data_IF_922790631715
#
_entry.id   IF_922790631715
#
_cell.length_a   1.000
_cell.length_b   1.000
_cell.length_c   1.000
_cell.angle_alpha   90.00
_cell.angle_beta   90.00
_cell.angle_gamma   90.00
#
_symmetry.space_group_name_H-M   'P 1'
#
loop_
_entity.id
_entity.type
_entity.pdbx_description
1 polymer ?
#
# COMPACT_ATOMS: atom_id res chain seq x y z
N UNK A 1 5.00 -0.51 -19.92
CA UNK A 1 6.26 -0.80 -19.10
C UNK A 1 6.78 -1.67 -18.56
N UNK A 2 6.27 -3.15 -18.97
CA UNK A 2 6.46 -4.06 -18.12
C UNK A 2 8.48 -4.83 -18.30
N UNK A 3 8.72 -5.86 -17.73
CA UNK A 3 10.10 -6.24 -17.66
C UNK A 3 10.66 -5.25 -17.75
N UNK A 4 11.15 -4.58 -17.00
CA UNK A 4 12.37 -3.36 -16.47
C UNK A 4 12.41 -3.22 -15.27
N UNK A 5 13.36 -3.42 -14.59
CA UNK A 5 14.13 -3.03 -13.20
C UNK A 5 13.72 -1.06 -12.80
N UNK A 6 13.04 -1.08 -11.46
CA UNK A 6 12.96 -0.20 -11.47
C UNK A 6 13.26 1.54 -11.70
N UNK A 7 14.54 1.65 -11.86
CA UNK A 7 15.14 2.99 -11.99
C UNK A 7 14.56 2.99 -13.70
N UNK A 8 15.17 2.01 -14.28
CA UNK A 8 14.53 2.52 -15.61
C UNK A 8 13.32 2.52 -15.79
N UNK A 9 12.28 1.81 -15.18
CA UNK A 9 11.15 1.93 -15.36
C UNK A 9 10.19 3.18 -14.60
N UNK A 10 11.03 3.91 -13.29
CA UNK A 10 10.52 5.08 -13.55
C UNK A 10 11.19 6.48 -14.22
N UNK A 11 12.48 6.10 -14.41
CA UNK A 11 12.95 7.32 -14.95
C UNK A 11 12.68 6.99 -16.86
N UNK A 12 12.26 6.47 -17.23
CA UNK A 12 12.04 6.74 -18.91
C UNK A 12 10.74 6.48 -18.82
N UNK A 13 9.62 5.77 -18.14
CA UNK A 13 8.33 5.35 -18.87
C UNK A 13 7.25 5.94 -17.76
N UNK A 14 7.31 6.06 -16.49
CA UNK A 14 6.44 6.42 -15.49
C UNK A 14 6.97 8.38 -15.34
N UNK A 15 7.88 8.54 -14.57
CA UNK A 15 7.92 10.01 -14.66
C UNK A 15 7.60 11.05 -16.15
N UNK A 16 8.16 10.63 -16.72
CA UNK A 16 7.73 11.42 -18.03
C UNK A 16 6.49 11.29 -18.65
N UNK A 17 5.61 10.11 -18.42
CA UNK A 17 4.01 10.22 -18.53
C UNK A 17 3.49 11.00 -17.17
N UNK A 18 3.67 10.77 -16.24
CA UNK A 18 3.03 11.56 -14.93
C UNK A 18 3.16 12.95 -15.18
N UNK A 19 4.48 13.34 -15.38
CA UNK A 19 5.24 15.29 -15.68
C UNK A 19 4.30 15.47 -16.79
N UNK A 20 3.82 14.51 -18.03
CA UNK A 20 2.16 15.03 -19.24
C UNK A 20 1.34 14.65 -18.50
N UNK A 21 0.33 13.72 -18.34
CA UNK A 21 -0.81 13.72 -17.65
C UNK A 21 -1.20 13.40 -16.54
N UNK A 22 -0.70 13.84 -15.18
CA UNK A 22 -1.26 13.61 -13.80
C UNK A 22 -1.88 14.97 -13.75
N UNK A 23 -3.18 14.67 -13.37
CA UNK A 23 -3.94 15.91 -13.21
C UNK A 23 -4.99 15.67 -11.98
N UNK A 24 -5.79 16.75 -11.32
CA UNK A 24 -6.79 16.04 -10.44
C UNK A 24 -8.01 15.62 -11.46
N UNK A 25 -8.09 15.27 -12.72
CA UNK A 25 -9.14 14.65 -13.15
C UNK A 25 -8.46 13.19 -13.83
N UNK A 26 -7.03 12.94 -14.14
CA UNK A 26 -6.23 11.99 -14.24
C UNK A 26 -6.42 11.08 -12.69
N UNK A 27 -6.06 11.46 -11.54
CA UNK A 27 -6.01 11.21 -10.43
C UNK A 27 -7.81 10.47 -9.91
N UNK A 28 -8.91 11.58 -10.28
CA UNK A 28 -10.04 10.82 -9.91
C UNK A 28 -10.32 9.91 -10.63
N UNK A 29 -10.48 9.59 -11.79
CA UNK A 29 -10.57 8.82 -12.89
C UNK A 29 -9.98 7.39 -12.16
N UNK A 30 -8.47 7.32 -12.45
CA UNK A 30 -7.55 6.40 -12.01
C UNK A 30 -8.12 5.79 -10.85
N UNK A 31 -8.18 6.77 -9.51
CA UNK A 31 -8.63 6.03 -8.31
C UNK A 31 -10.20 5.34 -7.97
N UNK A 32 -10.86 5.96 -9.28
CA UNK A 32 -12.50 5.10 -9.14
C UNK A 32 -12.37 4.17 -10.04
N UNK A 33 -11.27 3.69 -11.11
CA UNK A 33 -11.26 2.73 -11.61
C UNK A 33 -10.23 1.64 -10.51
N UNK A 34 -9.52 2.04 -9.50
CA UNK A 34 -8.92 1.68 -8.93
C UNK A 34 -9.96 0.49 -7.29
N UNK A 35 -10.85 1.90 -6.88
CA UNK A 35 -12.17 1.59 -6.10
C UNK A 35 -12.83 0.60 -6.63
N UNK A 36 -12.89 0.53 -7.86
CA UNK A 36 -13.94 -0.64 -8.78
C UNK A 36 -13.19 -2.09 -8.49
N UNK A 37 -12.30 -1.76 -8.84
CA UNK A 37 -11.36 -3.28 -8.88
C UNK A 37 -11.23 -3.72 -7.52
N UNK A 38 -10.68 -3.34 -6.11
CA UNK A 38 -10.26 -3.26 -4.80
C UNK A 38 -11.74 -3.79 -3.90
N UNK A 39 -13.05 -2.68 -4.52
CA UNK A 39 -14.11 -3.43 -3.41
C UNK A 39 -14.90 -4.75 -4.50
N UNK A 40 -14.73 -4.92 -5.83
CA UNK A 40 -14.63 -6.28 -6.19
C UNK A 40 -13.77 -7.46 -5.79
N UNK A 41 -12.89 -7.04 -5.39
CA UNK A 41 -11.61 -8.15 -5.00
C UNK A 41 -12.07 -8.02 -3.28
N UNK A 42 -12.62 -7.65 -2.72
CA UNK A 42 -12.47 -8.28 -1.27
C UNK A 42 -11.55 -7.35 -0.39
N UNK A 43 -11.33 -6.29 -0.72
CA UNK A 43 -10.25 -5.17 -0.18
C UNK A 43 -11.22 -4.20 0.70
N UNK A 44 -11.61 -3.86 1.43
CA UNK A 44 -12.07 -3.08 2.80
C UNK A 44 -11.50 -1.51 2.92
N UNK A 45 -10.10 -1.70 2.60
CA UNK A 45 -9.40 -0.74 3.29
C UNK A 45 -8.33 -0.42 2.34
N UNK A 46 -7.58 0.50 1.83
CA UNK A 46 -6.43 0.65 1.09
C UNK A 46 -5.48 1.83 2.31
N UNK A 47 -4.20 1.78 1.82
CA UNK A 47 -3.53 2.58 2.00
C UNK A 47 -2.77 3.32 1.00
N UNK A 48 -3.60 4.98 0.37
CA UNK A 48 -3.20 5.21 -1.09
C UNK A 48 -2.00 6.66 -0.63
N UNK A 49 -1.22 6.32 -1.93
CA UNK A 49 0.00 7.15 -1.71
C UNK A 49 0.23 7.68 -3.57
N UNK A 50 -0.57 8.25 -3.79
CA UNK A 50 -0.38 9.53 -5.00
C UNK A 50 -0.79 10.68 -4.88
N UNK A 51 -0.49 11.82 -6.28
CA UNK A 51 -0.77 13.14 -6.33
C UNK A 51 -2.16 13.77 -6.00
N UNK A 52 -2.42 14.32 -5.85
CA UNK A 52 -3.78 15.24 -5.71
C UNK A 52 -4.53 14.62 -4.64
N UNK A 53 -4.18 14.39 -3.09
CA UNK A 53 -5.11 13.68 -2.21
C UNK A 53 -6.85 13.85 -1.84
N UNK A 54 -6.52 15.47 -2.81
CA UNK A 54 -8.46 15.91 -2.57
C UNK A 54 -9.08 15.40 -3.40
N UNK A 55 -8.58 14.50 -4.64
CA UNK A 55 -9.31 14.12 -5.63
C UNK A 55 -9.16 12.71 -5.06
N UNK A 56 -8.34 12.28 -5.08
CA UNK A 56 -8.71 10.41 -4.34
C UNK A 56 -9.46 10.72 -3.00
N UNK A 57 -9.25 11.60 -2.22
CA UNK A 57 -10.46 11.49 -1.13
C UNK A 57 -12.12 11.55 -1.35
N UNK A 58 -12.26 12.90 -2.53
CA UNK A 58 -13.54 12.37 -3.04
C UNK A 58 -14.24 11.43 -3.35
N UNK A 59 -13.32 11.02 -4.33
CA UNK A 59 -13.28 9.03 -4.82
C UNK A 59 -13.88 8.30 -3.38
N UNK A 60 -12.59 8.35 -2.74
CA UNK A 60 -13.21 7.37 -1.76
C UNK A 60 -14.31 7.64 -0.53
N UNK A 61 -14.38 8.73 -0.73
CA UNK A 61 -16.17 9.50 0.01
C UNK A 61 -17.20 8.26 -0.95
N UNK A 62 -17.48 8.84 -2.32
CA UNK A 62 -18.36 8.44 -3.24
C UNK A 62 -18.18 7.19 -3.24
N UNK A 63 -17.23 6.62 -3.47
CA UNK A 63 -17.19 4.99 -3.34
C UNK A 63 -17.96 4.46 -2.10
N UNK A 64 -17.25 4.59 -0.88
CA UNK A 64 -17.73 4.23 0.45
C UNK A 64 -16.44 3.27 0.73
N UNK A 65 -15.28 3.61 0.02
CA UNK A 65 -14.39 2.33 0.42
C UNK A 65 -13.06 3.08 1.45
N UNK A 66 -13.08 2.24 2.60
CA UNK A 66 -12.20 3.27 3.49
C UNK A 66 -10.55 3.04 2.73
N UNK A 67 -9.92 4.21 3.67
CA UNK A 67 -8.40 4.69 3.17
C UNK A 67 -7.76 5.54 4.06
N UNK A 68 -6.65 4.84 3.83
CA UNK A 68 -5.44 5.79 4.61
C UNK A 68 -4.83 6.74 3.40
N UNK A 69 -5.38 8.01 3.23
CA UNK A 69 -4.58 9.35 2.01
C UNK A 69 -3.36 9.59 2.56
N UNK A 70 -2.16 8.82 1.83
CA UNK A 70 -0.79 9.72 2.11
C UNK A 70 -1.05 11.18 1.20
N UNK A 71 -0.39 11.79 2.08
CA UNK A 71 0.11 13.75 1.51
C UNK A 71 1.33 13.11 0.85
N UNK A 72 1.92 13.26 -0.39
CA UNK A 72 2.58 12.91 -1.02
C UNK A 72 3.62 14.34 -0.88
N UNK A 73 5.27 13.68 -0.74
CA UNK A 73 6.32 14.55 -0.61
C UNK A 73 7.29 14.73 -1.28
N UNK A 74 7.96 15.16 -2.10
CA UNK A 74 8.91 15.30 -3.17
C UNK A 74 9.64 16.64 -3.17
N UNK A 75 11.43 16.56 -3.39
CA UNK A 75 12.17 17.97 -3.36
C UNK A 75 11.96 18.45 -4.45
N UNK A 76 11.79 17.55 -5.88
CA UNK A 76 11.50 18.15 -6.81
C UNK A 76 10.20 18.32 -7.36
N UNK A 77 10.65 19.78 -8.38
CA UNK A 77 8.50 20.17 -9.28
C UNK A 77 7.77 18.68 -9.77
N UNK A 78 6.64 18.75 -9.32
CA UNK A 78 5.64 18.04 -10.17
C UNK A 78 4.22 18.71 -10.47
N UNK A 79 3.60 18.65 -11.46
CA UNK A 79 2.15 18.63 -11.57
C UNK A 79 1.74 18.83 -10.48
N UNK A 80 1.69 18.06 -9.55
CA UNK A 80 0.99 18.39 -8.34
C UNK A 80 1.46 19.69 -7.13
N UNK A 81 3.04 19.83 -7.41
CA UNK A 81 3.40 21.12 -6.59
C UNK A 81 5.11 21.62 -6.93
N UNK A 82 5.65 22.78 -6.97
CA UNK A 82 6.91 22.62 -7.52
C UNK A 82 7.93 22.50 -6.32
N UNK A 83 8.14 21.74 -5.06
CA UNK A 83 8.55 21.62 -4.42
C UNK A 83 8.05 21.07 -2.75
N UNK A 84 8.89 20.34 -1.98
CA UNK A 84 8.11 19.90 -0.61
C UNK A 84 7.43 20.68 -0.19
N UNK A 85 7.69 22.14 0.05
CA UNK A 85 6.78 22.89 0.91
C UNK A 85 5.12 23.06 0.41
N UNK A 86 5.48 23.21 -1.35
CA UNK A 86 3.95 23.13 -1.39
C UNK A 86 3.24 21.72 -1.97
N UNK A 87 4.37 21.05 -1.78
CA UNK A 87 3.73 19.53 -1.55
C UNK A 87 3.17 19.52 0.06
N UNK A 88 3.57 19.68 1.56
CA UNK A 88 2.92 19.85 2.47
C UNK A 88 2.18 20.58 2.73
N UNK A 89 1.97 21.99 2.12
CA UNK A 89 0.64 22.68 2.11
C UNK A 89 -0.26 22.09 1.20
N UNK A 90 -0.24 21.76 -0.15
CA UNK A 90 -1.52 21.55 -0.23
C UNK A 90 -2.31 20.01 -0.32
N UNK A 91 -1.05 18.91 0.89
CA UNK A 91 -1.78 17.98 1.43
C UNK A 91 -2.13 17.88 2.44
N UNK A 92 -1.59 19.16 3.32
CA UNK A 92 -2.56 19.73 4.85
C UNK A 92 -3.54 20.14 4.03
N UNK A 93 -4.13 21.09 3.37
CA UNK A 93 -5.29 21.31 2.67
C UNK A 93 -6.17 20.28 2.73
N UNK A 94 -5.42 19.17 2.00
CA UNK A 94 -6.49 18.82 1.51
C UNK A 94 -6.94 17.77 2.69
N UNK A 95 -6.23 17.56 3.86
CA UNK A 95 -6.40 16.15 4.72
C UNK A 95 -7.32 17.63 5.81
N UNK A 96 -7.29 19.07 5.94
CA UNK A 96 -8.22 19.69 6.27
C UNK A 96 -9.61 19.50 5.96
N UNK A 97 -9.65 19.42 4.98
CA UNK A 97 -11.02 19.29 3.96
C UNK A 97 -11.67 18.10 4.32
N UNK A 98 -10.65 16.68 4.62
CA UNK A 98 -12.06 15.45 5.03
C UNK A 98 -11.80 14.78 6.43
N UNK A 99 -10.96 15.53 7.11
CA UNK A 99 -10.49 15.20 8.45
C UNK A 99 -11.79 14.70 9.18
N UNK A 100 -12.59 15.19 9.18
CA UNK A 100 -14.03 14.76 9.45
C UNK A 100 -14.72 13.51 8.52
N UNK A 101 -14.41 12.80 7.70
CA UNK A 101 -14.69 11.45 7.11
C UNK A 101 -14.13 10.28 8.26
N UNK A 102 -15.17 9.83 8.52
CA UNK A 102 -15.15 8.60 9.28
C UNK A 102 -14.21 7.16 8.40
N UNK A 103 -14.27 7.24 7.35
CA UNK A 103 -13.75 6.71 6.28
C UNK A 103 -12.24 6.47 6.05
N UNK A 104 -11.96 7.89 6.28
CA UNK A 104 -10.90 8.41 5.81
C UNK A 104 -9.97 8.99 6.78
N UNK A 105 -8.25 8.38 6.63
CA UNK A 105 -7.80 8.93 7.60
C UNK A 105 -6.49 9.37 6.93
N UNK A 106 -5.65 9.79 7.37
CA UNK A 106 -3.97 10.50 6.64
C UNK A 106 -2.88 10.35 7.14
N UNK A 107 -1.95 10.30 6.11
CA UNK A 107 -0.31 9.91 6.68
C UNK A 107 0.56 11.28 5.83
N UNK A 108 1.82 11.30 6.32
CA UNK A 108 2.71 11.84 5.47
C UNK A 108 3.34 11.27 4.94
N UNK A 109 3.66 11.08 3.53
CA UNK A 109 4.54 10.35 2.80
C UNK A 109 5.49 10.81 1.66
N UNK A 110 6.59 11.03 2.36
CA UNK A 110 7.87 11.02 1.47
C UNK A 110 8.11 9.86 0.64
N UNK A 111 8.25 10.62 -0.53
CA UNK A 111 8.00 9.34 -1.69
C UNK A 111 9.32 8.13 -1.64
N UNK A 112 10.80 9.19 -0.91
CA UNK A 112 11.58 8.08 -0.84
C UNK A 112 12.96 8.46 -0.22
N UNK A 113 14.12 7.99 0.36
CA UNK A 113 14.72 8.90 1.14
C UNK A 113 15.58 9.04 0.18
N UNK A 114 15.37 8.57 -1.20
CA UNK A 114 16.42 9.51 -2.16
C UNK A 114 15.74 9.93 -3.06
N UNK A 115 14.43 10.55 -2.81
CA UNK A 115 13.77 12.05 -3.11
C UNK A 115 13.49 12.85 -2.59
N UNK A 116 13.61 12.85 -0.78
CA UNK A 116 13.43 13.86 -0.07
C UNK A 116 14.64 13.82 0.83
N UNK A 117 14.98 15.15 0.96
CA UNK A 117 16.30 15.55 1.75
C UNK A 117 15.69 15.71 3.18
N UNK A 118 16.88 16.10 3.71
CA UNK A 118 16.81 16.02 5.49
C UNK A 118 16.13 17.29 5.84
N UNK A 119 16.27 18.36 5.15
CA UNK A 119 15.45 19.67 5.87
C UNK A 119 14.01 19.24 5.69
N UNK A 120 13.68 18.60 4.08
CA UNK A 120 12.33 18.10 4.13
C UNK A 120 11.71 17.11 5.17
N UNK A 121 12.67 16.09 5.71
CA UNK A 121 12.13 15.23 6.43
C UNK A 121 12.36 15.64 7.53
N UNK A 122 13.04 16.73 8.38
CA UNK A 122 12.34 17.41 9.82
C UNK A 122 11.33 18.04 9.57
N UNK A 123 10.98 18.86 8.32
CA UNK A 123 9.65 19.23 8.64
C UNK A 123 8.43 18.36 9.02
N UNK A 124 8.52 17.38 7.59
CA UNK A 124 7.75 16.16 7.54
C UNK A 124 7.58 15.29 9.03
N UNK A 125 8.39 15.49 9.98
CA UNK A 125 8.63 14.37 11.13
C UNK A 125 8.07 15.71 12.39
N UNK A 126 8.29 17.05 11.94
CA UNK A 126 7.11 18.07 12.60
C UNK A 126 5.97 18.47 12.66
N UNK A 127 5.29 18.24 11.18
CA UNK A 127 4.11 17.98 10.93
C UNK A 127 3.25 16.98 11.69
N UNK A 128 4.15 15.55 10.93
CA UNK A 128 3.46 14.20 11.67
C UNK A 128 3.65 14.19 13.16
N UNK A 129 4.46 14.74 14.18
CA UNK A 129 4.15 14.72 15.85
C UNK A 129 3.23 16.10 15.78
N UNK A 130 3.01 17.20 15.52
CA UNK A 130 2.04 18.19 15.76
C UNK A 130 0.78 17.29 15.32
N UNK A 131 0.09 17.30 14.30
CA UNK A 131 -0.98 16.15 13.98
C UNK A 131 -1.53 15.01 14.25
N UNK A 132 -0.66 14.29 15.06
CA UNK A 132 -0.68 12.69 15.18
C UNK A 132 -1.03 12.21 13.67
N UNK A 133 -0.46 12.52 12.69
CA UNK A 133 -0.29 11.71 11.52
C UNK A 133 1.32 10.70 11.57
N UNK A 134 0.73 9.27 10.87
CA UNK A 134 1.59 8.59 10.64
C UNK A 134 2.68 9.06 9.40
N UNK A 135 4.14 8.50 9.46
CA UNK A 135 4.87 8.77 8.27
C UNK A 135 5.15 7.34 7.20
N UNK A 136 4.85 7.61 6.29
CA UNK A 136 5.03 6.26 5.57
C UNK A 136 6.10 6.56 3.98
N UNK A 137 7.20 5.57 3.89
CA UNK A 137 8.22 5.99 2.87
C UNK A 137 8.07 4.66 1.94
N UNK A 138 8.78 4.61 0.85
CA UNK A 138 9.56 3.39 0.21
C UNK A 138 10.77 3.28 0.66
N UNK A 139 11.20 2.17 1.20
CA UNK A 139 12.52 1.89 1.56
C UNK A 139 13.08 0.76 1.38
N UNK A 140 14.52 0.79 0.72
CA UNK A 140 15.22 -0.02 0.37
C UNK A 140 14.85 -0.68 -0.47
N UNK A 141 13.77 -0.77 -1.32
CA UNK A 141 13.50 -1.62 -2.42
C UNK A 141 14.52 -2.23 -3.07
N UNK A 142 15.26 -1.40 -3.57
CA UNK A 142 16.44 -2.23 -4.47
C UNK A 142 17.57 -2.27 -3.24
N UNK A 143 18.68 -3.33 -3.85
CA UNK A 143 20.26 -3.23 -3.22
C UNK A 143 20.95 -2.02 -3.65
N UNK A 144 20.83 -1.55 -4.91
CA UNK A 144 21.13 0.05 -4.96
C UNK A 144 20.88 1.47 -4.14
N UNK A 145 19.84 1.06 -3.99
CA UNK A 145 19.24 2.11 -3.08
C UNK A 145 19.96 2.47 -1.75
N UNK A 146 19.89 0.89 -1.24
CA UNK A 146 20.86 0.57 -0.01
C UNK A 146 22.46 1.13 -0.12
N UNK A 147 22.75 0.48 -1.16
CA UNK A 147 24.50 0.89 -1.68
C UNK A 147 24.98 1.58 -2.00
N UNK A 148 23.85 2.58 -2.51
CA UNK A 148 24.30 4.17 -2.36
C UNK A 148 24.05 4.84 -1.38
N UNK A 149 23.22 4.77 -0.59
CA UNK A 149 23.23 5.41 0.31
C UNK A 149 24.12 5.11 1.63
N UNK A 150 24.65 3.75 1.36
CA UNK A 150 25.90 3.28 2.60
C UNK A 150 27.13 4.22 2.18
N UNK A 151 27.41 4.06 0.52
CA UNK A 151 28.49 4.74 -0.21
C UNK A 151 28.52 6.25 0.13
N UNK A 152 27.60 7.13 -0.09
CA UNK A 152 27.50 8.31 0.10
C UNK A 152 27.27 8.75 1.43
N UNK A 153 26.83 8.17 2.76
CA UNK A 153 26.87 8.80 4.05
C UNK A 153 27.51 7.65 4.97
N UNK A 154 27.83 6.55 4.75
CA UNK A 154 27.96 5.93 5.60
C UNK A 154 27.09 5.17 6.30
N UNK A 155 25.86 5.40 6.21
CA UNK A 155 24.40 5.09 6.94
C UNK A 155 23.48 4.39 5.95
N UNK A 156 22.66 3.34 6.26
CA UNK A 156 21.54 2.99 5.27
C UNK A 156 20.21 3.89 5.36
N UNK A 157 19.41 4.06 4.44
CA UNK A 157 17.99 4.53 4.45
C UNK A 157 17.55 5.20 5.61
N UNK A 158 17.28 3.83 6.44
CA UNK A 158 16.38 3.65 7.50
C UNK A 158 17.45 4.36 8.79
N UNK A 159 18.74 3.79 8.82
CA UNK A 159 19.29 4.93 9.75
C UNK A 159 19.63 5.99 9.96
N UNK A 160 19.34 6.32 8.58
CA UNK A 160 19.39 8.03 8.18
C UNK A 160 18.32 8.52 8.61
N UNK A 161 16.52 7.93 8.26
CA UNK A 161 15.11 7.85 8.88
C UNK A 161 15.05 8.22 10.06
N UNK A 162 16.09 7.12 11.25
CA UNK A 162 16.05 7.24 12.35
C UNK A 162 16.57 8.17 12.81
N UNK A 163 17.52 8.95 12.66
CA UNK A 163 18.48 9.70 13.13
C UNK A 163 18.06 11.17 12.57
N UNK A 164 16.96 11.51 11.83
CA UNK A 164 16.22 12.64 11.73
C UNK A 164 15.08 12.52 12.22
N UNK A 165 14.18 11.46 13.26
CA UNK A 165 13.19 10.80 13.92
C UNK A 165 11.89 10.49 12.81
N UNK A 166 11.99 10.27 12.47
CA UNK A 166 10.92 9.24 11.33
C UNK A 166 10.50 8.28 11.91
N UNK A 167 11.49 7.37 12.61
CA UNK A 167 10.66 6.43 12.35
C UNK A 167 10.56 6.44 13.91
N UNK A 168 10.17 5.47 14.24
CA UNK A 168 8.24 4.86 15.54
C UNK A 168 7.48 4.01 15.54
N UNK A 169 6.77 4.01 16.46
CA UNK A 169 4.94 2.89 16.30
C UNK A 169 4.32 3.34 15.18
N UNK A 170 4.57 4.58 14.28
CA UNK A 170 3.76 4.81 13.10
C UNK A 170 4.64 5.40 12.25
N UNK A 171 5.52 4.83 12.03
CA UNK A 171 6.31 4.37 10.73
C UNK A 171 5.83 3.22 9.99
N UNK A 172 6.02 3.69 8.94
CA UNK A 172 5.69 2.56 7.72
C UNK A 172 6.14 2.51 6.84
N UNK A 173 7.39 1.19 6.50
CA UNK A 173 8.64 1.20 5.43
C UNK A 173 7.67 0.54 4.03
N UNK A 174 7.34 0.41 3.58
CA UNK A 174 7.21 0.13 2.03
C UNK A 174 8.30 -0.49 1.46
N UNK A 175 8.13 -2.28 1.16
CA UNK A 175 8.85 -2.92 0.47
C UNK A 175 9.73 -3.35 1.36
N UNK A 176 10.99 -2.74 1.83
CA UNK A 176 12.26 -2.86 3.16
C UNK A 176 12.51 -4.15 2.64
N UNK A 177 13.12 -4.30 1.02
CA UNK A 177 13.44 -5.78 0.40
C UNK A 177 15.04 -5.97 0.80
N UNK A 178 15.56 -4.76 1.41
CA UNK A 178 17.25 -4.75 1.82
C UNK A 178 17.46 -4.21 2.59
N UNK A 179 17.13 -4.84 3.56
CA UNK A 179 17.96 -4.56 5.21
C UNK A 179 19.34 -4.33 4.96
N UNK A 180 19.65 -3.40 5.74
CA UNK A 180 21.07 -3.70 5.98
C UNK A 180 21.91 -4.04 7.43
N UNK A 181 22.80 -4.13 7.41
CA UNK A 181 23.39 -4.54 8.79
C UNK A 181 22.72 -3.31 10.16
N UNK A 182 21.88 -4.07 11.34
CA UNK A 182 20.95 -3.67 12.27
C UNK A 182 19.82 -2.93 11.83
N UNK A 183 19.57 -3.43 10.63
CA UNK A 183 18.21 -2.44 10.26
C UNK A 183 16.92 -3.44 10.29
N UNK A 184 16.76 -4.77 10.91
CA UNK A 184 15.93 -5.27 11.25
C UNK A 184 15.68 -5.15 12.97
N UNK A 185 16.94 -5.12 13.29
CA UNK A 185 16.80 -4.61 15.29
C UNK A 185 16.16 -3.26 15.03
N UNK A 186 16.51 -2.61 14.64
CA UNK A 186 16.36 -1.14 14.39
C UNK A 186 14.65 -1.37 14.17
N UNK A 187 14.22 -1.59 13.37
CA UNK A 187 12.88 -1.56 12.99
C UNK A 187 12.08 -2.24 14.20
N UNK A 188 12.25 -2.91 14.71
CA UNK A 188 11.48 -4.03 16.30
C UNK A 188 11.81 -3.22 17.20
N UNK A 189 12.76 -2.55 17.92
CA UNK A 189 13.13 -1.33 18.38
C UNK A 189 12.23 -0.45 18.89
N UNK A 190 11.87 0.06 17.55
CA UNK A 190 11.46 1.46 16.92
C UNK A 190 10.19 1.07 17.42
N UNK A 191 9.09 -0.35 16.44
CA UNK A 191 8.04 -0.50 16.49
C UNK A 191 7.62 0.16 15.11
N UNK A 192 8.38 0.00 14.58
CA UNK A 192 8.21 0.38 13.37
C UNK A 192 7.06 -1.02 12.15
N UNK A 193 5.96 -0.45 11.59
CA UNK A 193 5.47 -1.39 10.30
C UNK A 193 6.33 -1.77 9.39
N UNK A 194 5.87 -3.23 8.67
CA UNK A 194 7.01 -3.18 7.44
C UNK A 194 5.47 -3.53 6.41
N UNK A 195 5.25 -2.90 5.16
CA UNK A 195 4.72 -3.59 4.13
C UNK A 195 5.17 -4.26 2.86
N UNK A 196 5.04 -5.71 2.91
CA UNK A 196 5.93 -6.27 2.00
C UNK A 196 4.39 -6.47 0.44
N UNK A 197 5.57 -6.40 -0.24
CA UNK A 197 4.47 -5.81 -2.03
C UNK A 197 4.95 -7.08 -2.72
N UNK A 198 4.88 -8.22 -2.49
CA UNK A 198 5.65 -9.24 -3.18
C UNK A 198 5.59 -9.22 -4.63
N UNK A 199 4.49 -8.93 -5.52
CA UNK A 199 4.20 -9.20 -6.80
C UNK A 199 4.86 -7.68 -7.54
N UNK A 200 4.86 -6.29 -7.22
CA UNK A 200 5.49 -5.62 -7.27
C UNK A 200 7.27 -6.13 -7.34
N UNK A 201 7.81 -6.73 -6.37
CA UNK A 201 9.02 -6.87 -6.13
C UNK A 201 9.70 -7.88 -6.81
N UNK A 202 8.93 -8.90 -7.28
CA UNK A 202 9.16 -9.51 -7.99
C UNK A 202 9.42 -8.98 -9.28
N UNK A 203 8.48 -8.43 -10.11
CA UNK A 203 7.87 -7.64 -11.48
C UNK A 203 9.10 -6.62 -11.63
N UNK A 204 9.20 -5.96 -10.66
CA UNK A 204 10.61 -4.93 -10.79
C UNK A 204 12.09 -5.73 -10.32
N UNK A 205 12.09 -7.03 -10.49
CA UNK A 205 13.10 -7.56 -10.08
C UNK A 205 13.64 -7.16 -8.79
N UNK A 206 12.96 -6.04 -7.72
CA UNK A 206 13.64 -6.06 -6.42
C UNK A 206 14.08 -6.80 -5.94
N UNK A 207 13.23 -8.03 -5.74
CA UNK A 207 14.20 -9.04 -4.55
C UNK A 207 13.33 -9.99 -3.78
N UNK A 208 13.46 -10.61 -2.75
CA UNK A 208 12.16 -11.02 -2.13
C UNK A 208 13.13 -10.27 -0.71
N UNK A 209 11.32 -9.58 0.11
CA UNK A 209 12.08 -9.34 1.16
C UNK A 209 12.00 -10.63 2.40
N UNK A 210 12.87 -10.46 3.54
CA UNK A 210 13.00 -11.16 4.47
C UNK A 210 12.23 -11.21 5.73
N UNK A 211 10.76 -11.69 4.78
CA UNK A 211 9.56 -11.32 5.41
C UNK A 211 9.64 -12.26 7.10
N UNK A 212 10.03 -13.19 6.96
CA UNK A 212 9.89 -14.19 7.77
C UNK A 212 11.06 -13.44 9.03
N UNK A 213 12.50 -12.98 8.96
CA UNK A 213 13.09 -12.69 9.48
C UNK A 213 12.51 -11.28 10.83
N UNK A 214 11.95 -10.49 9.66
CA UNK A 214 10.93 -9.33 9.98
C UNK A 214 9.74 -9.89 11.40
N UNK A 215 9.16 -10.79 11.22
CA UNK A 215 7.97 -11.59 12.11
C UNK A 215 8.41 -12.03 12.89
N UNK A 216 10.11 -13.09 13.12
CA UNK A 216 10.83 -13.27 14.44
C UNK A 216 11.25 -12.37 15.00
N UNK A 217 11.35 -10.97 14.67
CA UNK A 217 11.98 -9.74 15.25
C UNK A 217 10.54 -8.81 15.90
N UNK A 218 9.42 -10.06 15.71
CA UNK A 218 8.42 -9.18 16.31
C UNK A 218 7.75 -8.36 15.48
N UNK A 219 8.17 -8.03 14.32
CA UNK A 219 8.05 -6.52 13.56
C UNK A 219 6.57 -6.72 12.74
N UNK A 220 5.53 -6.06 12.94
CA UNK A 220 4.03 -5.95 12.46
C UNK A 220 4.40 -5.73 10.51
N UNK A 221 4.33 -7.13 10.33
CA UNK A 221 4.01 -7.04 8.77
C UNK A 221 2.73 -7.04 8.04
N UNK A 222 2.52 -6.42 7.02
CA UNK A 222 1.24 -6.13 6.46
C UNK A 222 1.52 -6.35 5.44
N UNK A 223 0.71 -6.72 4.09
CA UNK A 223 0.89 -6.84 2.96
C UNK A 223 -0.09 -5.65 1.93
N UNK A 224 0.71 -5.66 0.90
CA UNK A 224 0.20 -4.38 -0.28
C UNK A 224 0.24 -4.62 -1.57
N UNK A 225 -0.56 -4.50 -2.42
CA UNK A 225 -0.49 -4.77 -3.68
C UNK A 225 0.46 -4.20 -4.50
N UNK A 226 1.12 -2.53 -3.89
CA UNK A 226 1.37 -1.31 -4.61
C UNK A 226 0.63 -0.99 -5.65
N UNK A 227 1.44 -0.06 -6.76
CA UNK A 227 0.41 0.33 -7.50
C UNK A 227 0.04 -0.72 -9.13
N UNK A 228 -1.23 -0.32 -9.59
CA UNK A 228 -1.02 -1.34 -11.01
C UNK A 228 -0.31 -1.15 -11.50
N UNK A 229 0.42 0.00 -11.63
CA UNK A 229 1.63 -0.02 -12.78
C UNK A 229 2.84 -0.60 -12.44
N UNK A 230 2.80 -1.13 -11.33
CA UNK A 230 4.22 -2.14 -11.03
C UNK A 230 3.90 -3.45 -10.50
N UNK A 231 2.29 -3.94 -10.54
CA UNK A 231 1.66 -4.99 -10.24
C UNK A 231 0.65 -5.76 -11.30
N UNK A 232 0.25 -4.46 -12.16
CA UNK A 232 -0.99 -5.39 -12.79
C UNK A 232 -2.29 -4.91 -12.62
N UNK A 233 -2.23 -5.62 -10.80
CA UNK A 233 -3.74 -6.08 -10.87
C UNK A 233 -3.73 -5.32 -8.74
N UNK A 234 -4.90 -4.93 -8.38
CA UNK A 234 -4.86 -4.67 -6.85
C UNK A 234 -6.09 -6.31 -6.56
N UNK A 235 -5.11 -6.66 -6.37
CA UNK A 235 -5.61 -8.25 -5.84
C UNK A 235 -4.91 -9.00 -4.72
N UNK A 236 -5.54 -8.50 -3.24
CA UNK A 236 -4.63 -9.03 -2.47
C UNK A 236 -4.70 -10.55 -1.98
N UNK A 237 -5.60 -11.68 -2.84
CA UNK A 237 -5.67 -12.84 -2.79
C UNK A 237 -4.39 -13.60 -3.57
N UNK A 238 -4.33 -12.75 -4.72
CA UNK A 238 -2.79 -12.73 -5.30
C UNK A 238 -1.58 -12.50 -4.63
N UNK A 239 -1.65 -11.36 -3.76
CA UNK A 239 -0.40 -11.05 -2.75
C UNK A 239 -0.46 -12.02 -1.82
N UNK A 240 -1.22 -12.35 -0.96
CA UNK A 240 -0.92 -13.71 0.00
C UNK A 240 -0.63 -14.77 -0.60
N UNK A 241 -1.06 -15.63 -2.05
CA UNK A 241 -0.53 -16.44 -2.55
C UNK A 241 1.08 -16.57 -2.67
N UNK A 242 1.40 -15.18 -3.20
CA UNK A 242 3.18 -14.99 -3.37
C UNK A 242 3.79 -15.00 -2.46
N UNK A 243 3.25 -14.02 -1.48
CA UNK A 243 3.81 -13.95 -0.38
C UNK A 243 4.26 -15.17 0.36
N UNK A 244 3.12 -16.23 0.58
CA UNK A 244 3.54 -17.50 1.67
C UNK A 244 4.37 -18.70 0.28
N UNK A 245 4.62 -18.26 -1.17
CA UNK A 245 5.41 -19.13 -1.81
C UNK A 245 6.49 -18.41 -1.88
N UNK A 246 6.98 -17.34 -2.02
CA UNK A 246 8.17 -16.71 -1.99
C UNK A 246 8.67 -16.85 -0.92
N UNK A 247 8.81 -17.01 0.45
CA UNK A 247 8.77 -17.21 1.95
C UNK A 247 9.74 -18.40 1.71
N UNK A 248 8.74 -19.85 1.50
CA UNK A 248 8.92 -21.13 1.56
C UNK A 248 10.12 -21.39 0.47
N UNK A 249 10.40 -20.77 -0.77
CA UNK A 249 11.56 -21.08 -1.64
C UNK A 249 12.48 -20.64 -1.36
N UNK A 250 12.70 -18.80 -0.62
CA UNK A 250 13.64 -18.07 -0.30
C UNK A 250 14.33 -18.72 1.36
N UNK A 251 13.52 -19.42 1.66
CA UNK A 251 13.86 -19.67 3.03
C UNK A 251 14.24 -21.53 3.11
N UNK A 252 13.80 -21.98 2.18
CA UNK A 252 14.15 -23.60 1.73
C UNK A 252 13.36 -24.46 2.76
N UNK A 253 12.33 -23.83 3.23
CA UNK A 253 11.55 -24.50 4.47
C UNK A 253 9.74 -23.82 4.14
N UNK A 254 9.51 -25.27 3.81
CA UNK A 254 8.06 -25.69 3.81
C UNK A 254 7.04 -24.85 4.50
N UNK A 255 7.48 -24.82 5.88
CA UNK A 255 6.98 -24.57 6.88
C UNK A 255 6.44 -23.07 7.46
N UNK A 256 7.81 -22.14 6.73
CA UNK A 256 7.24 -20.79 6.53
C UNK A 256 6.41 -20.13 6.14
N UNK A 257 6.08 -19.30 6.86
CA UNK A 257 4.78 -18.20 5.90
C UNK A 257 3.86 -18.98 6.14
N UNK A 258 3.26 -19.78 7.14
CA UNK A 258 2.13 -20.83 7.01
C UNK A 258 0.96 -19.95 6.29
N UNK A 259 -0.49 -20.12 5.98
CA UNK A 259 -1.77 -19.24 5.67
C UNK A 259 -2.15 -18.46 6.49
N UNK A 260 -2.10 -18.90 7.63
CA UNK A 260 -2.61 -18.30 8.97
C UNK A 260 -2.18 -16.82 9.33
N UNK A 261 -0.90 -16.64 9.24
CA UNK A 261 0.33 -15.61 8.88
C UNK A 261 -0.08 -14.87 7.64
N UNK A 262 -0.19 -15.18 6.90
CA UNK A 262 -0.37 -14.60 5.71
C UNK A 262 -2.09 -13.82 5.61
N UNK A 263 -2.70 -14.77 5.62
CA UNK A 263 -4.21 -14.24 6.03
C UNK A 263 -3.98 -12.79 7.18
N UNK A 264 -3.49 -13.37 8.38
CA UNK A 264 -3.52 -11.92 9.20
C UNK A 264 -2.36 -10.85 8.75
N UNK A 265 -1.63 -10.76 7.85
CA UNK A 265 -1.30 -10.07 7.08
C UNK A 265 -1.68 -9.01 6.24
N UNK A 266 -2.76 -9.65 5.63
CA UNK A 266 -3.38 -9.26 5.01
C UNK A 266 -4.82 -8.78 5.56
N UNK A 267 -5.01 -8.85 7.20
CA UNK A 267 -6.01 -8.23 7.36
C UNK A 267 -5.56 -7.18 8.80
N UNK A 268 -5.42 -7.93 9.70
CA UNK A 268 -5.24 -7.17 11.08
C UNK A 268 -3.70 -6.71 11.17
N UNK A 269 -2.87 -7.07 10.59
CA UNK A 269 -1.46 -7.07 9.99
C UNK A 269 -1.54 -5.44 9.44
N UNK A 270 -2.31 -5.38 8.26
CA UNK A 270 -3.04 -4.36 7.62
C UNK A 270 -3.05 -2.97 8.55
N UNK A 271 -4.78 -3.37 9.37
CA UNK A 271 -5.10 -2.32 10.24
C UNK A 271 -4.02 -1.73 10.45
N UNK A 272 -3.09 -2.48 11.48
CA UNK A 272 -2.26 -2.21 12.64
C UNK A 272 -1.18 -1.31 11.91
N UNK A 273 -0.55 -1.12 10.87
CA UNK A 273 0.16 -0.49 9.68
C UNK A 273 -0.69 0.64 9.69
N UNK A 274 -2.15 0.57 8.87
CA UNK A 274 -2.48 2.04 8.87
C UNK A 274 -3.35 2.87 10.46
N UNK A 275 -2.82 2.20 11.94
CA UNK A 275 -3.20 2.37 13.27
C UNK A 275 -4.98 2.16 13.54
N UNK A 276 -5.56 1.24 12.67
CA UNK A 276 -6.90 1.64 12.54
C UNK A 276 -7.34 -0.07 13.03
N UNK A 277 -6.44 -0.69 13.62
CA UNK A 277 -6.65 -1.67 14.11
C UNK A 277 -7.46 -2.22 15.26
N UNK A 278 -7.82 -1.37 15.89
CA UNK A 278 -8.82 -0.75 17.18
C UNK A 278 -11.09 -1.02 16.34
N UNK A 279 -10.21 -0.63 15.33
CA UNK A 279 -12.08 -0.74 14.30
C UNK A 279 -11.89 -1.35 13.57
N UNK A 280 -10.87 -2.05 12.43
CA UNK A 280 -10.99 -2.65 11.73
C UNK A 280 -9.89 -4.13 11.74
N UNK A 281 -9.69 -5.15 10.33
CA UNK A 281 -8.71 -6.04 10.73
C UNK A 281 -9.35 -7.60 11.06
N UNK A 282 -10.45 -7.19 12.20
CA UNK A 282 -10.78 -8.34 12.55
C UNK A 282 -12.41 -8.36 13.06
N UNK A 283 -12.81 -10.00 13.10
CA UNK A 283 -14.67 -9.77 13.09
C UNK A 283 -14.82 -10.25 14.68
N UNK A 284 -14.41 -9.18 15.47
CA UNK A 284 -14.56 -8.94 16.93
C UNK A 284 -16.03 -8.16 17.49
N UNK A 285 -16.65 -8.46 17.96
CA UNK A 285 -17.38 -7.58 18.70
C UNK A 285 -17.16 -5.85 19.45
N UNK A 286 -17.35 -4.96 18.46
CA UNK A 286 -17.02 -3.89 19.38
C UNK A 286 -16.28 -3.01 18.15
N UNK A 287 -15.70 -3.88 16.87
CA UNK A 287 -15.62 -3.22 15.57
C UNK A 287 -16.28 -2.87 14.67
N UNK A 288 -16.31 -1.97 13.73
CA UNK A 288 -16.65 -1.45 12.67
C UNK A 288 -16.46 -3.08 11.67
N UNK A 289 -17.84 -2.63 11.38
CA UNK A 289 -18.43 -4.53 10.23
C UNK A 289 -17.75 -4.20 9.02
N UNK A 290 -16.44 -4.75 8.45
CA UNK A 290 -15.82 -4.20 7.23
C UNK A 290 -15.64 -5.92 6.95
N UNK A 291 -16.39 -6.29 6.32
CA UNK A 291 -16.38 -8.09 6.61
C UNK A 291 -16.64 -7.90 4.76
N UNK A 292 -16.12 -9.30 4.47
CA UNK A 292 -15.94 -10.04 3.15
C UNK A 292 -16.58 -11.19 3.33
N UNK A 293 -17.81 -11.90 2.39
CA UNK A 293 -18.17 -13.17 1.84
C UNK A 293 -17.21 -13.61 0.39
N UNK A 294 -16.44 -14.91 1.11
CA UNK A 294 -16.38 -15.80 -0.16
C UNK A 294 -16.95 -17.08 -0.22
N UNK A 295 -17.35 -17.14 -1.01
CA UNK A 295 -17.87 -18.52 -2.17
C UNK A 295 -17.10 -19.74 -2.43
N UNK A 296 -17.19 -20.41 -1.64
CA UNK A 296 -15.80 -21.76 -1.46
C UNK A 296 -17.16 -23.12 -2.01
N UNK A 297 -18.25 -22.74 -2.89
CA UNK A 297 -18.97 -23.83 -3.68
C UNK A 297 -18.79 -24.21 -4.79
N UNK A 298 -17.50 -23.68 -5.37
CA UNK A 298 -16.94 -24.20 -6.77
C UNK A 298 -16.22 -25.16 -7.04
N UNK A 299 -16.20 -25.41 -7.94
CA UNK A 299 -15.72 -27.11 -8.06
C UNK A 299 -13.64 -27.10 -8.04
N UNK A 300 -13.02 -25.58 -8.16
CA UNK A 300 -12.31 -25.07 -8.08
C UNK A 300 -11.87 -25.32 -6.42
N UNK A 301 -12.64 -25.03 -6.03
CA UNK A 301 -12.12 -25.00 -4.14
C UNK A 301 -13.14 -26.02 -3.49
N UNK A 302 -13.20 -27.31 -4.23
CA UNK A 302 -14.07 -28.60 -3.72
C UNK A 302 -12.51 -29.45 -3.72
N UNK A 303 -12.41 -29.91 -2.42
CA UNK A 303 -13.25 -30.33 -1.48
C UNK A 303 -12.15 -29.27 -0.40
N UNK A 304 -12.63 -28.74 0.73
CA UNK A 304 -12.45 -27.81 1.45
C UNK A 304 -12.24 -28.50 2.62
N UNK A 305 -10.74 -28.90 3.20
CA UNK A 305 -10.23 -29.37 4.07
C UNK A 305 -9.84 -28.10 5.32
N UNK A 306 -9.52 -26.81 5.39
CA UNK A 306 -9.16 -25.78 5.78
C UNK A 306 -9.27 -24.64 5.13
N UNK A 307 -10.48 -23.76 5.51
CA UNK A 307 -10.98 -22.51 5.35
C UNK A 307 -9.59 -21.92 4.77
N UNK A 308 -8.80 -21.35 5.98
CA UNK A 308 -7.84 -20.32 5.79
C UNK A 308 -6.84 -20.98 5.19
N UNK A 309 -6.21 -22.05 4.49
CA UNK A 309 -5.77 -22.84 3.69
C UNK A 309 -6.20 -22.52 2.27
N UNK A 310 -7.39 -22.38 2.39
CA UNK A 310 -8.10 -22.37 0.88
C UNK A 310 -7.89 -20.73 0.80
N UNK A 311 -8.19 -19.84 1.37
CA UNK A 311 -8.33 -18.61 1.02
C UNK A 311 -7.06 -18.40 0.81
N UNK A 312 -5.66 -18.45 1.05
CA UNK A 312 -4.55 -18.10 1.03
C UNK A 312 -3.67 -18.95 -0.41
N UNK A 313 -3.99 -20.53 -0.42
CA UNK A 313 -3.68 -21.30 -1.70
C UNK A 313 -4.74 -20.77 -3.32
N UNK A 314 -5.86 -21.71 -3.00
CA UNK A 314 -6.82 -21.70 -3.71
C UNK A 314 -8.12 -20.45 -4.18
N UNK A 315 -8.22 -20.06 -3.39
CA UNK A 315 -9.44 -19.10 -3.69
C UNK A 315 -8.75 -17.85 -4.62
N UNK A 316 -9.65 -16.86 -5.21
CA UNK A 316 -9.05 -15.88 -5.59
C UNK A 316 -10.05 -14.99 -5.45
N UNK A 317 -9.85 -13.67 -6.09
CA UNK A 317 -10.90 -12.01 -6.14
C UNK A 317 -12.28 -12.98 -6.52
N UNK A 318 -12.41 -13.98 -7.41
CA UNK A 318 -13.26 -14.25 -9.01
C UNK A 318 -14.44 -14.95 -7.73
N UNK A 319 -14.34 -15.53 -6.13
CA UNK A 319 -14.74 -15.98 -5.50
C UNK A 319 -15.81 -15.37 -4.53
N UNK A 320 -15.12 -13.60 -4.42
CA UNK A 320 -16.06 -13.00 -3.61
C UNK A 320 -17.00 -12.40 -3.56
N UNK A 321 -18.12 -12.54 -2.90
CA UNK A 321 -19.45 -12.33 -3.08
C UNK A 321 -19.80 -11.40 -2.55
N UNK A 322 -19.58 -10.73 -1.65
CA UNK A 322 -20.12 -9.67 -1.10
C UNK A 322 -19.51 -8.87 0.22
N UNK A 323 -19.65 -7.54 -0.19
CA UNK A 323 -18.71 -6.61 0.69
C UNK A 323 -19.05 -5.56 1.33
N UNK A 324 -18.76 -5.79 2.72
CA UNK A 324 -19.55 -4.72 3.71
C UNK A 324 -18.26 -3.80 4.27
N UNK A 325 -18.27 -2.52 4.66
CA UNK A 325 -17.88 -1.39 5.00
C UNK A 325 -18.10 -0.68 5.79
N UNK A 326 -17.88 -0.82 7.06
CA UNK A 326 -18.60 0.21 8.53
C UNK A 326 -20.20 -0.66 8.39
N UNK A 327 -20.88 -1.29 8.39
CA UNK A 327 -21.69 -2.48 7.60
C UNK A 327 -22.87 -2.17 6.46
N UNK A 328 -22.21 -1.08 5.95
CA UNK A 328 -22.70 -0.91 4.55
C UNK A 328 -22.21 -1.78 3.36
N UNK A 329 -23.04 -2.05 2.97
CA UNK A 329 -22.80 -3.19 1.51
C UNK A 329 -22.63 -2.31 0.07
N UNK A 330 -21.39 -2.49 0.04
CA UNK A 330 -20.86 -2.31 -1.30
C UNK A 330 -20.36 -2.83 -2.53
N UNK A 331 -20.46 -4.67 -2.54
CA UNK A 331 -20.82 -5.27 -3.12
C UNK A 331 -22.10 -6.44 -2.53
N UNK A 332 -22.83 -6.60 -3.68
CA UNK A 332 -23.86 -7.64 -3.86
C UNK A 332 -23.60 -8.55 -5.18
N UNK A 333 -24.04 -9.74 -4.80
CA UNK A 333 -23.71 -11.09 -5.59
C UNK A 333 -22.81 -10.84 -6.53
N UNK A 334 -21.56 -10.28 -6.33
CA UNK A 334 -20.65 -10.01 -6.67
C UNK A 334 -20.51 -8.62 -8.02
N UNK A 335 -21.79 -8.02 -8.03
CA UNK A 335 -22.11 -6.40 -8.16
C UNK A 335 -21.60 -5.23 -7.47
N UNK A 336 -20.96 -4.44 -7.69
CA UNK A 336 -20.59 -3.43 -7.42
C UNK A 336 -22.07 -2.58 -6.82
N UNK A 337 -22.72 -2.18 -5.81
CA UNK A 337 -23.71 -1.29 -5.55
C UNK A 337 -23.73 0.13 -5.79
N UNK A 338 -22.44 1.28 -6.16
CA UNK A 338 -22.42 2.30 -5.94
C UNK A 338 -22.18 2.54 -7.32
N UNK A 339 -21.42 2.15 -7.78
CA UNK A 339 -20.70 1.98 -8.66
C UNK A 339 -21.00 1.47 -10.04
N UNK A 340 -21.12 2.04 -11.00
CA UNK A 340 -21.52 1.66 -12.74
C UNK A 340 -19.80 0.93 -13.36
N UNK A 341 -19.50 -0.07 -13.30
CA UNK A 341 -18.55 -0.42 -13.89
C UNK A 341 -18.53 -0.56 -15.49
N UNK A 342 -19.89 -0.20 -16.17
CA UNK A 342 -19.48 -0.16 -17.58
C UNK A 342 -19.03 1.67 -17.82
N UNK A 343 -19.81 2.56 -17.17
CA UNK A 343 -18.86 4.16 -17.18
C UNK A 343 -17.49 4.04 -16.51
N UNK A 344 -16.77 3.35 -15.71
CA UNK A 344 -15.84 3.43 -15.54
C UNK A 344 -15.00 3.04 -16.30
N UNK A 345 -15.33 1.47 -17.01
CA UNK A 345 -14.42 1.00 -18.25
C UNK A 345 -14.12 1.97 -19.56
N UNK A 346 -15.28 2.65 -19.45
CA UNK A 346 -15.17 3.71 -20.25
C UNK A 346 -14.21 5.21 -20.08
N UNK A 347 -14.32 5.51 -18.61
CA UNK A 347 -13.53 6.37 -18.69
C UNK A 347 -11.92 6.04 -18.78
N UNK A 348 -11.37 4.60 -18.13
CA UNK A 348 -10.16 3.79 -17.95
C UNK A 348 -10.09 3.96 -19.74
N UNK A 349 -10.90 3.81 -20.46
CA UNK A 349 -10.74 3.42 -22.22
C UNK A 349 -10.01 5.29 -23.06
N UNK A 350 -10.59 6.41 -22.46
CA UNK A 350 -10.42 7.67 -22.60
C UNK A 350 -8.49 7.82 -22.03
N UNK A 351 -8.85 7.69 -21.32
CA UNK A 351 -7.20 7.62 -20.47
C UNK A 351 -5.89 6.66 -21.10
N UNK A 352 -6.57 5.43 -21.56
CA UNK A 352 -5.91 4.51 -22.43
C UNK A 352 -5.48 5.26 -23.79
N UNK A 353 -6.14 5.75 -24.37
CA UNK A 353 -5.91 6.36 -25.53
C UNK A 353 -5.10 7.76 -25.37
N UNK A 354 -5.26 8.20 -24.68
CA UNK A 354 -4.19 9.38 -23.70
C UNK A 354 -2.84 8.96 -23.38
N UNK A 355 -2.69 7.94 -23.09
CA UNK A 355 -1.38 7.11 -22.63
C UNK A 355 -0.43 6.71 -23.69
N UNK A 356 -1.12 6.22 -24.39
CA UNK A 356 -0.65 5.51 -25.56
C UNK A 356 0.24 6.47 -26.85
#
# INVERSE_FOLDING_TARGET
>A
ADDLPLKAWLENHIWPREARLVSPEFVRDGTLVACAEMLAGGITCCNDMYFYPDASARVFEETGLRAMIGLPVLDFPTPYAPDADGCLQAGLAARDAHKHSRRLAFSITPHAPYTVGDESFAKIVTYARQLDLPIQTHLQETRDERDDALAATGATPLARLDRLGATGPSFVAIHAVHPGPGDVELLARQGCHVVHCPASNMKLASGAAPVAEYLDAGINVALGTDSAASNNRLDLFAEMRLASLLAKVTQGDAAALPAATVLRMATLGGARAVGLDDRIGSLVPGKDADVVAVDFSSVALAPCYDPVSHLVHAAGREHVTDVWIEGERLVDSGRLVRLDSAAITARAAIWRDRIA
#
